data_IF_009256915749
#
_entry.id   IF_009256915749
#
_cell.length_a   1.000
_cell.length_b   1.000
_cell.length_c   1.000
_cell.angle_alpha   90.00
_cell.angle_beta   90.00
_cell.angle_gamma   90.00
#
_symmetry.space_group_name_H-M   'P 1'
#
loop_
_entity.id
_entity.type
_entity.pdbx_description
1 polymer ?
#
# COMPACT_ATOMS: atom_id res chain seq x y z
N UNK A 1 29.12 15.93 11.07
CA UNK A 1 28.49 17.00 11.67
C UNK A 1 26.65 17.10 11.09
N UNK A 2 26.11 16.47 11.85
CA UNK A 2 24.38 16.89 11.71
C UNK A 2 24.11 18.18 11.81
N UNK A 3 23.36 18.51 10.47
CA UNK A 3 22.80 19.89 10.57
C UNK A 3 21.03 19.67 10.92
N UNK A 4 21.17 19.59 12.46
CA UNK A 4 19.71 19.44 12.46
C UNK A 4 18.90 20.90 12.89
N UNK A 5 17.55 20.83 12.37
CA UNK A 5 17.32 22.30 11.78
C UNK A 5 16.40 22.35 13.44
N UNK A 6 16.52 21.36 13.98
CA UNK A 6 15.52 21.34 15.44
C UNK A 6 16.47 20.81 16.54
N UNK A 7 16.67 21.48 17.63
CA UNK A 7 18.02 21.20 18.62
C UNK A 7 17.25 21.26 20.11
N UNK A 8 16.03 21.40 20.52
CA UNK A 8 15.03 21.32 21.49
C UNK A 8 14.39 20.46 21.26
N UNK A 9 14.59 19.33 22.86
CA UNK A 9 13.67 18.31 22.41
C UNK A 9 12.39 18.37 22.33
N UNK A 10 11.39 19.78 22.67
CA UNK A 10 10.33 19.86 22.40
C UNK A 10 10.18 20.03 20.38
N UNK A 11 10.84 20.68 20.45
CA UNK A 11 10.90 20.97 18.72
C UNK A 11 11.24 19.83 17.98
N UNK A 12 11.81 18.77 18.31
CA UNK A 12 12.07 17.35 17.94
C UNK A 12 10.89 16.50 18.44
N UNK A 13 10.68 16.22 18.98
CA UNK A 13 9.32 15.98 19.39
C UNK A 13 8.12 16.57 18.65
N UNK A 14 8.16 17.88 18.61
CA UNK A 14 6.92 18.26 18.09
C UNK A 14 6.57 17.89 16.25
N UNK A 15 7.79 18.10 15.85
CA UNK A 15 8.63 17.39 14.50
C UNK A 15 8.61 16.24 13.66
N UNK A 16 8.47 15.13 14.87
CA UNK A 16 8.18 13.66 14.94
C UNK A 16 6.80 13.69 14.86
N UNK A 17 5.85 14.13 16.07
CA UNK A 17 4.56 14.38 15.54
C UNK A 17 3.97 14.65 13.83
N UNK A 18 4.39 15.70 13.67
CA UNK A 18 3.92 15.93 12.68
C UNK A 18 4.64 15.44 11.23
N UNK A 19 5.58 14.90 11.23
CA UNK A 19 5.95 13.83 10.71
C UNK A 19 5.29 12.47 10.21
N UNK A 20 4.34 11.82 11.66
CA UNK A 20 3.71 10.81 11.98
C UNK A 20 2.46 11.25 10.89
N UNK A 21 2.22 12.16 11.37
CA UNK A 21 0.59 12.78 11.10
C UNK A 21 0.69 12.67 9.73
N UNK A 22 2.08 13.49 9.19
CA UNK A 22 2.17 13.38 7.65
C UNK A 22 2.22 12.41 6.78
N UNK A 23 2.84 11.28 7.36
CA UNK A 23 3.13 9.83 6.77
C UNK A 23 1.73 8.94 6.70
N UNK A 24 0.76 9.20 7.83
CA UNK A 24 -0.35 9.00 7.78
C UNK A 24 -1.95 9.78 7.03
N UNK A 25 -1.72 10.85 6.74
CA UNK A 25 -2.23 11.96 5.90
C UNK A 25 -1.98 11.52 3.93
N UNK A 26 -0.46 11.24 3.74
CA UNK A 26 -0.09 11.00 2.82
C UNK A 26 -0.62 9.51 2.30
N UNK A 27 -0.53 8.62 3.13
CA UNK A 27 -1.47 7.14 2.54
C UNK A 27 -2.93 7.06 3.00
N UNK A 28 -3.33 7.89 3.62
CA UNK A 28 -5.03 7.90 3.49
C UNK A 28 -5.80 8.74 2.39
N UNK A 29 -4.60 9.91 1.82
CA UNK A 29 -5.60 10.88 0.93
C UNK A 29 -4.16 10.99 -0.10
N UNK A 30 -4.61 10.43 -1.31
CA UNK A 30 -4.03 11.13 -2.47
C UNK A 30 -4.92 12.46 -2.70
N UNK A 31 -3.87 13.43 -2.92
CA UNK A 31 -4.23 15.02 -3.50
C UNK A 31 -4.53 15.92 -2.16
N UNK A 32 -3.70 15.67 -1.11
CA UNK A 32 -3.98 16.87 0.16
C UNK A 32 -3.55 17.70 -0.49
N UNK A 33 -4.06 19.00 0.00
CA UNK A 33 -3.91 20.30 -0.23
C UNK A 33 -3.21 20.44 1.33
N UNK A 34 -1.75 20.22 1.26
CA UNK A 34 -0.92 20.62 2.53
C UNK A 34 -1.03 22.00 3.48
N UNK A 35 -1.16 22.83 2.77
CA UNK A 35 -1.04 23.96 3.21
C UNK A 35 -2.61 24.53 3.90
N UNK A 36 -3.77 23.70 3.17
CA UNK A 36 -4.84 23.57 4.06
C UNK A 36 -4.79 22.74 4.67
N UNK A 37 -4.39 21.87 5.10
CA UNK A 37 -4.07 21.11 6.36
C UNK A 37 -3.37 21.24 7.27
N UNK A 38 -1.63 22.41 6.97
CA UNK A 38 -1.37 22.40 8.27
C UNK A 38 -1.89 23.93 8.78
N UNK A 39 -2.91 24.53 8.13
CA UNK A 39 -3.82 25.70 8.48
C UNK A 39 -4.68 25.01 9.91
N UNK A 40 -5.45 24.34 9.06
CA UNK A 40 -6.49 23.27 9.95
C UNK A 40 -5.83 22.70 11.19
N UNK A 41 -4.61 22.28 11.52
CA UNK A 41 -3.94 21.75 12.16
C UNK A 41 -3.58 23.07 13.00
N UNK A 42 -3.08 24.30 13.08
CA UNK A 42 -2.72 25.29 13.74
C UNK A 42 -3.39 25.88 14.24
N UNK A 43 -4.87 25.81 13.46
CA UNK A 43 -6.28 26.60 14.17
C UNK A 43 -7.03 25.73 15.20
N UNK A 44 -6.69 24.47 15.17
CA UNK A 44 -7.06 23.29 16.70
C UNK A 44 -6.14 23.25 17.42
N UNK A 45 -4.97 23.40 16.83
CA UNK A 45 -4.22 23.59 18.53
C UNK A 45 -4.32 25.16 19.27
N UNK A 46 -4.67 26.04 18.25
CA UNK A 46 -4.76 27.50 18.57
C UNK A 46 -6.32 27.61 19.44
N UNK A 47 -7.59 26.66 18.98
CA UNK A 47 -8.95 26.79 19.40
C UNK A 47 -9.53 27.57 19.12
N UNK A 48 -8.75 27.92 17.53
CA UNK A 48 -9.74 29.02 16.87
C UNK A 48 -10.63 28.98 15.83
N UNK A 49 -11.55 29.70 15.47
CA UNK A 49 -12.74 28.95 15.00
C UNK A 49 -12.13 28.62 13.35
N UNK A 50 -12.87 27.39 13.12
CA UNK A 50 -13.08 26.79 11.82
C UNK A 50 -12.79 27.62 10.75
N UNK A 51 -11.94 28.14 9.71
CA UNK A 51 -11.80 28.73 8.85
C UNK A 51 -12.82 28.61 7.45
N UNK A 52 -13.53 27.41 7.44
CA UNK A 52 -14.54 26.92 6.44
C UNK A 52 -15.61 26.30 7.31
N UNK A 53 -16.79 26.46 6.98
CA UNK A 53 -18.16 25.75 7.17
C UNK A 53 -17.75 24.48 7.78
N UNK A 54 -18.54 24.19 8.82
CA UNK A 54 -18.41 22.70 9.22
C UNK A 54 -19.22 22.11 8.32
N UNK A 55 -20.57 22.49 7.41
CA UNK A 55 -21.15 21.24 6.76
C UNK A 55 -20.13 21.35 5.32
N UNK A 56 -19.67 22.37 4.90
CA UNK A 56 -18.61 22.11 3.39
C UNK A 56 -17.53 21.18 4.00
N UNK A 57 -17.04 21.01 4.87
CA UNK A 57 -15.88 19.82 5.67
C UNK A 57 -16.73 18.89 5.41
N UNK A 58 -17.75 18.33 6.39
CA UNK A 58 -18.69 17.22 5.83
C UNK A 58 -18.88 16.59 4.42
N UNK A 59 -19.49 17.79 3.65
CA UNK A 59 -19.67 17.03 1.88
C UNK A 59 -18.27 17.19 1.46
N UNK A 60 -17.10 17.96 1.85
CA UNK A 60 -15.86 17.53 1.15
C UNK A 60 -15.58 16.22 1.47
N UNK A 61 -15.53 15.87 2.71
CA UNK A 61 -14.65 14.49 3.47
C UNK A 61 -15.65 13.29 2.69
N UNK A 62 -17.25 13.88 2.27
CA UNK A 62 -18.44 12.67 1.62
C UNK A 62 -18.02 12.60 0.06
N UNK A 63 -17.47 13.69 -0.64
CA UNK A 63 -16.87 13.57 -2.10
C UNK A 63 -15.66 12.86 -1.98
N UNK A 64 -14.42 13.13 -0.79
CA UNK A 64 -13.53 12.59 -1.14
C UNK A 64 -13.44 10.90 -0.88
N UNK A 65 -14.29 10.72 -0.02
CA UNK A 65 -14.48 8.97 0.13
C UNK A 65 -14.91 8.46 -0.80
N UNK A 66 -16.02 8.82 -1.48
CA UNK A 66 -16.86 8.67 -3.05
C UNK A 66 -15.73 8.31 -3.65
N UNK A 67 -14.65 9.44 -4.15
CA UNK A 67 -13.74 9.25 -4.84
C UNK A 67 -12.41 8.30 -4.80
N UNK A 68 -12.10 8.43 -3.43
CA UNK A 68 -11.46 7.13 -3.35
C UNK A 68 -12.09 5.30 -3.45
N UNK A 69 -13.36 5.07 -3.37
CA UNK A 69 -13.75 3.87 -3.53
C UNK A 69 -14.35 3.69 -4.91
N UNK A 70 -14.59 4.96 -6.00
CA UNK A 70 -14.03 4.36 -7.01
C UNK A 70 -12.86 4.43 -8.01
N UNK A 71 -12.03 5.09 -7.20
CA UNK A 71 -10.23 4.91 -7.78
C UNK A 71 -9.67 3.45 -7.12
N UNK A 72 -10.70 3.23 -5.92
CA UNK A 72 -9.99 1.50 -5.64
C UNK A 72 -10.76 0.85 -6.57
N UNK A 73 -12.09 0.80 -6.75
CA UNK A 73 -12.85 0.08 -8.34
C UNK A 73 -12.35 -0.13 -9.08
N UNK A 74 -11.62 1.01 -9.82
CA UNK A 74 -11.11 0.92 -10.78
C UNK A 74 -9.86 0.01 -11.21
N UNK A 75 -8.87 0.73 -9.70
CA UNK A 75 -7.76 -0.21 -9.60
C UNK A 75 -7.92 -1.24 -9.69
N UNK A 76 -9.31 -1.69 -9.09
CA UNK A 76 -9.10 -3.46 -8.75
C UNK A 76 -9.39 -4.15 -9.89
N UNK A 77 -10.27 -3.47 -10.71
CA UNK A 77 -10.61 -3.67 -12.46
C UNK A 77 -9.26 -4.02 -13.15
N UNK A 78 -8.39 -2.53 -13.08
CA UNK A 78 -7.43 -2.67 -13.88
C UNK A 78 -6.49 -3.51 -13.09
N UNK A 79 -6.05 -4.26 -12.06
CA UNK A 79 -4.96 -4.91 -11.27
C UNK A 79 -5.49 -6.46 -11.70
N UNK A 80 -7.01 -6.50 -12.11
CA UNK A 80 -7.62 -7.88 -11.94
C UNK A 80 -6.99 -8.07 -13.66
N UNK A 81 -7.29 -7.05 -14.90
CA UNK A 81 -7.04 -7.83 -16.12
C UNK A 81 -5.81 -7.64 -16.04
N UNK A 82 -4.59 -6.47 -15.51
CA UNK A 82 -3.31 -7.21 -15.67
C UNK A 82 -2.97 -8.49 -15.62
N UNK A 83 -3.34 -9.11 -14.35
CA UNK A 83 -3.04 -10.00 -13.71
C UNK A 83 -3.93 -11.89 -14.75
N UNK A 84 -4.84 -11.31 -15.15
CA UNK A 84 -5.52 -12.15 -16.19
C UNK A 84 -4.38 -12.16 -17.30
N UNK A 85 -3.95 -11.01 -17.94
CA UNK A 85 -3.13 -10.93 -19.19
C UNK A 85 -2.04 -11.62 -18.80
N UNK A 86 -1.26 -11.11 -17.36
CA UNK A 86 -0.04 -11.52 -17.09
C UNK A 86 -0.44 -13.29 -16.87
N UNK A 87 -1.48 -13.82 -16.26
CA UNK A 87 -1.87 -15.62 -15.94
C UNK A 87 -1.49 -16.45 -18.02
N UNK A 88 -2.48 -15.45 -18.38
CA UNK A 88 -2.77 -15.83 -20.18
C UNK A 88 -1.28 -16.09 -20.53
N UNK A 89 -0.55 -15.13 -20.46
CA UNK A 89 1.07 -15.47 -21.05
C UNK A 89 1.86 -15.97 -20.51
N UNK A 90 1.63 -16.11 -19.14
CA UNK A 90 2.48 -16.64 -18.47
C UNK A 90 2.02 -18.65 -18.58
N UNK A 91 1.18 -18.77 -18.65
CA UNK A 91 1.06 -20.17 -19.59
C UNK A 91 1.27 -20.60 -20.75
N UNK A 92 1.76 -20.04 -21.81
CA UNK A 92 2.17 -20.08 -23.00
C UNK A 92 3.41 -20.63 -22.85
N UNK A 93 4.34 -20.13 -21.99
CA UNK A 93 6.01 -20.40 -21.32
C UNK A 93 6.05 -21.90 -21.45
N UNK A 94 7.05 -22.29 -22.34
CA UNK A 94 7.87 -24.08 -21.89
C UNK A 94 8.02 -23.75 -20.85
N UNK A 95 7.48 -25.15 -20.33
CA UNK A 95 7.50 -25.62 -18.58
C UNK A 95 6.54 -25.26 -17.67
N UNK A 96 5.83 -24.12 -18.34
CA UNK A 96 4.42 -23.82 -17.14
C UNK A 96 3.75 -25.00 -17.07
N UNK A 97 3.07 -25.41 -15.93
CA UNK A 97 2.19 -26.23 -15.86
C UNK A 97 1.04 -25.84 -15.37
N UNK A 98 0.06 -25.83 -16.05
CA UNK A 98 -1.67 -25.36 -15.24
C UNK A 98 -2.11 -26.34 -14.47
N UNK A 99 -2.67 -25.95 -13.68
CA UNK A 99 -3.78 -26.69 -13.08
C UNK A 99 -4.93 -26.75 -13.44
N UNK A 100 -6.24 -27.17 -12.65
CA UNK A 100 -7.58 -27.14 -12.94
C UNK A 100 -8.09 -25.93 -11.93
N UNK A 101 -7.33 -26.10 -11.14
CA UNK A 101 -7.84 -24.42 -10.12
C UNK A 101 -7.16 -23.19 -10.94
N UNK A 102 -6.10 -23.07 -11.89
CA UNK A 102 -6.03 -22.03 -12.56
C UNK A 102 -4.44 -21.67 -11.81
N UNK A 103 -4.14 -22.52 -10.86
CA UNK A 103 -2.60 -22.70 -10.76
C UNK A 103 -1.43 -22.51 -11.59
N UNK A 104 -0.59 -21.61 -11.84
CA UNK A 104 0.52 -22.45 -12.84
C UNK A 104 1.76 -22.14 -11.90
N UNK A 105 2.06 -23.37 -12.53
CA UNK A 105 3.38 -23.39 -11.34
C UNK A 105 4.69 -23.86 -12.69
N UNK A 106 5.97 -23.28 -12.54
CA UNK A 106 6.83 -23.89 -13.49
C UNK A 106 8.07 -24.95 -11.97
N UNK A 107 8.85 -26.03 -12.51
CA UNK A 107 9.57 -26.82 -11.81
C UNK A 107 10.92 -26.91 -12.23
N UNK A 108 12.09 -25.69 -11.30
CA UNK A 108 13.08 -25.56 -11.81
C UNK A 108 14.08 -26.77 -11.45
N UNK A 109 14.08 -27.42 -10.52
CA UNK A 109 15.05 -28.15 -9.78
C UNK A 109 13.59 -29.25 -9.50
N UNK A 110 13.61 -30.72 -9.68
CA UNK A 110 13.07 -31.18 -9.24
C UNK A 110 13.47 -31.99 -7.92
N UNK A 111 12.97 -31.96 -6.87
CA UNK A 111 13.57 -32.65 -5.69
C UNK A 111 13.02 -34.41 -5.64
N UNK A 112 13.83 -35.02 -4.94
CA UNK A 112 13.33 -36.64 -4.59
C UNK A 112 12.73 -37.28 -3.27
N UNK A 113 12.49 -36.20 -2.96
CA UNK A 113 12.05 -36.27 -1.20
C UNK A 113 10.16 -36.96 -1.50
N UNK A 114 9.94 -36.81 -0.27
CA UNK A 114 8.43 -37.14 0.25
C UNK A 114 8.02 -36.15 -0.54
N UNK A 115 6.61 -36.04 -0.84
CA UNK A 115 5.60 -34.87 -1.33
C UNK A 115 4.91 -34.48 -0.17
N UNK A 116 4.86 -32.83 0.25
CA UNK A 116 4.42 -32.31 1.78
C UNK A 116 3.00 -33.11 1.14
N UNK A 117 1.98 -33.30 2.40
CA UNK A 117 0.61 -33.66 2.87
C UNK A 117 0.24 -32.47 3.06
N UNK A 118 -1.66 -31.86 3.47
CA UNK A 118 -2.42 -31.12 3.71
C UNK A 118 -1.50 -30.57 5.10
N UNK A 119 -1.65 -31.75 6.36
CA UNK A 119 -1.23 -31.76 7.31
C UNK A 119 0.43 -31.44 7.90
N UNK A 120 1.55 -31.62 6.60
CA UNK A 120 2.79 -31.17 6.97
C UNK A 120 3.37 -30.32 7.32
N UNK A 121 3.87 -29.63 8.32
CA UNK A 121 4.75 -28.62 8.38
C UNK A 121 6.18 -28.44 7.36
N UNK A 122 6.25 -27.64 6.89
CA UNK A 122 7.33 -27.16 5.87
C UNK A 122 8.30 -26.34 6.30
N UNK A 123 9.46 -26.49 5.35
CA UNK A 123 10.94 -25.05 5.92
C UNK A 123 10.76 -24.96 4.02
N UNK A 124 10.93 -23.61 3.84
CA UNK A 124 11.07 -23.05 3.04
C UNK A 124 12.19 -21.94 2.62
N UNK A 125 12.82 -21.76 1.87
CA UNK A 125 13.10 -19.86 0.97
C UNK A 125 12.61 -19.75 0.21
N UNK A 126 12.00 -18.45 0.27
CA UNK A 126 10.52 -18.05 -1.10
C UNK A 126 11.04 -16.58 -1.26
N UNK A 127 10.67 -16.14 -1.99
CA UNK A 127 10.65 -14.74 -2.06
C UNK A 127 9.26 -14.20 -3.56
N UNK A 128 8.74 -13.37 -2.63
CA UNK A 128 7.06 -13.01 -3.18
C UNK A 128 7.04 -11.57 -4.16
N UNK A 129 7.02 -11.89 -5.29
CA UNK A 129 7.04 -10.05 -6.08
C UNK A 129 5.63 -10.25 -7.00
N UNK A 130 4.95 -8.93 -6.43
CA UNK A 130 4.05 -8.21 -7.86
C UNK A 130 4.00 -8.71 -9.04
N UNK A 131 3.30 -8.70 -10.03
CA UNK A 131 3.38 -9.17 -11.45
C UNK A 131 4.25 -7.57 -12.29
N UNK A 132 4.39 -6.91 -11.46
CA UNK A 132 4.92 -5.49 -11.92
C UNK A 132 6.95 -5.73 -11.59
N UNK A 133 6.98 -7.06 -10.71
CA UNK A 133 8.53 -7.07 -9.94
C UNK A 133 8.74 -6.50 -8.70
N UNK A 134 8.13 -5.47 -8.17
CA UNK A 134 8.53 -5.06 -6.87
C UNK A 134 8.23 -6.30 -5.76
N UNK A 135 9.22 -6.47 -4.54
CA UNK A 135 9.14 -7.34 -3.90
C UNK A 135 8.36 -6.84 -2.90
N UNK A 136 7.49 -7.97 -2.24
CA UNK A 136 6.32 -7.62 -1.18
C UNK A 136 7.06 -8.42 0.22
N UNK A 137 7.54 -10.00 -0.17
CA UNK A 137 8.08 -10.52 0.96
C UNK A 137 9.09 -11.28 0.77
N UNK A 138 9.85 -11.86 1.52
CA UNK A 138 11.46 -12.72 1.03
C UNK A 138 11.73 -13.07 2.60
N UNK A 139 12.43 -14.35 2.35
CA UNK A 139 13.05 -14.99 3.21
C UNK A 139 14.37 -15.00 2.92
N UNK A 140 14.98 -13.99 2.21
CA UNK A 140 16.37 -14.16 1.94
C UNK A 140 17.25 -13.49 2.82
#
# INVERSE_FOLDING_TARGET
MSNDLFETTEQQASYGIGMQMGQQLASAFQGVDFTAAQTGFKDACNGAEPQVDPDKINEAFGIMQQRMEQEQTENAKSFAAEGEAFLAENAKKDGVVVTESGLQYEILEQGNGEKPSATSTVRTHYRGTLITGEEFDSSY
#
